data_IF_649768099840
#
_entry.id   IF_649768099840
#
_cell.length_a   1.000
_cell.length_b   1.000
_cell.length_c   1.000
_cell.angle_alpha   90.00
_cell.angle_beta   90.00
_cell.angle_gamma   90.00
#
_symmetry.space_group_name_H-M   'P 1'
#
loop_
_entity.id
_entity.type
_entity.pdbx_description
1 polymer ?
#
# COMPACT_ATOMS: atom_id res chain seq x y z
N UNK A 1 9.41 -24.19 6.18
CA UNK A 1 8.95 -23.30 7.51
C UNK A 1 9.29 -21.83 6.90
N UNK A 2 8.11 -21.14 6.79
CA UNK A 2 7.93 -19.79 6.48
C UNK A 2 9.04 -19.25 7.65
N UNK A 3 9.75 -18.17 6.98
CA UNK A 3 10.57 -17.51 7.95
C UNK A 3 10.04 -16.35 9.11
N UNK A 4 10.41 -16.83 10.53
CA UNK A 4 9.51 -16.27 11.50
C UNK A 4 9.77 -14.60 11.48
N UNK A 5 10.86 -13.71 11.05
CA UNK A 5 10.90 -12.91 10.80
C UNK A 5 9.90 -12.08 9.51
N UNK A 6 9.55 -13.30 8.75
CA UNK A 6 8.35 -12.15 8.09
C UNK A 6 7.06 -12.22 8.19
N UNK A 7 7.00 -12.36 9.86
CA UNK A 7 5.44 -12.60 10.65
C UNK A 7 5.11 -11.66 12.04
N UNK A 8 7.17 -10.77 12.26
CA UNK A 8 6.78 -10.35 13.25
C UNK A 8 6.95 -8.77 13.21
N UNK A 9 6.94 -8.43 11.61
CA UNK A 9 7.02 -6.56 11.46
C UNK A 9 8.01 -5.38 12.53
N UNK A 10 8.84 -5.44 11.78
CA UNK A 10 10.00 -4.64 12.47
C UNK A 10 10.55 -3.35 11.84
N UNK A 11 10.08 -2.06 12.42
CA UNK A 11 10.65 -0.86 11.85
C UNK A 11 11.54 -1.49 11.86
N UNK A 12 12.45 -1.35 10.43
CA UNK A 12 13.70 -0.87 9.91
C UNK A 12 14.65 -0.14 10.92
N UNK A 13 15.31 -0.31 11.55
CA UNK A 13 16.69 0.42 13.03
C UNK A 13 17.00 1.63 11.30
N UNK A 14 16.96 2.71 11.61
CA UNK A 14 17.20 3.50 11.13
C UNK A 14 16.28 4.92 11.09
N UNK A 15 17.03 6.13 10.31
CA UNK A 15 16.17 7.39 10.66
C UNK A 15 16.80 7.39 8.41
N UNK A 16 15.42 7.93 7.99
CA UNK A 16 16.11 8.32 6.49
C UNK A 16 16.65 9.31 6.21
N UNK A 17 17.65 9.22 5.16
CA UNK A 17 19.08 10.39 5.04
C UNK A 17 18.57 11.37 3.73
N UNK A 18 18.43 10.63 2.71
CA UNK A 18 17.28 11.23 1.08
C UNK A 18 16.77 12.35 1.36
N UNK A 19 15.97 12.87 0.82
CA UNK A 19 15.30 13.90 0.92
C UNK A 19 13.72 13.98 -0.16
N UNK A 20 13.17 14.86 0.35
CA UNK A 20 11.67 15.16 -0.64
C UNK A 20 11.91 16.32 -1.32
N UNK A 21 11.37 15.97 -2.62
CA UNK A 21 12.06 16.94 -3.59
C UNK A 21 10.32 16.61 -5.03
N UNK A 22 9.98 17.29 -6.00
CA UNK A 22 9.14 17.10 -6.86
C UNK A 22 9.82 16.55 -8.23
N UNK A 23 9.47 15.65 -8.43
CA UNK A 23 10.03 14.46 -9.63
C UNK A 23 8.89 14.52 -10.37
N UNK A 24 8.84 15.24 -11.68
CA UNK A 24 7.84 15.27 -12.92
C UNK A 24 6.25 15.62 -12.32
N UNK A 25 5.86 16.52 -11.32
CA UNK A 25 5.13 16.64 -10.46
C UNK A 25 4.47 15.76 -9.30
N UNK A 26 5.67 14.56 -8.88
CA UNK A 26 5.29 14.05 -8.22
C UNK A 26 6.34 14.17 -7.06
N UNK A 27 5.24 14.30 -5.38
CA UNK A 27 6.37 14.56 -4.33
C UNK A 27 7.25 12.80 -4.38
N UNK A 28 8.28 13.06 -4.20
CA UNK A 28 9.17 12.18 -4.51
C UNK A 28 10.19 12.37 -3.34
N UNK A 29 10.41 11.03 -2.75
CA UNK A 29 11.58 10.72 -1.61
C UNK A 29 13.15 10.40 -2.72
N UNK A 30 14.14 11.15 -2.49
CA UNK A 30 15.02 10.85 -3.38
C UNK A 30 16.20 10.33 -2.55
N UNK A 31 16.43 9.25 -2.57
CA UNK A 31 18.28 8.85 -1.94
C UNK A 31 19.20 8.95 -3.04
N UNK A 32 20.46 9.70 -2.44
CA UNK A 32 21.48 9.60 -3.62
C UNK A 32 22.41 8.90 -2.97
N UNK A 33 23.59 8.85 -4.03
CA UNK A 33 24.46 7.93 -3.40
C UNK A 33 25.41 8.99 -2.45
N UNK A 34 26.46 8.43 -1.26
CA UNK A 34 27.26 9.04 -0.77
C UNK A 34 28.16 10.75 -1.54
N UNK A 35 28.10 11.33 -0.70
CA UNK A 35 28.98 12.64 -1.02
C UNK A 35 29.91 12.23 -1.94
N UNK A 36 29.93 12.78 -3.24
CA UNK A 36 31.20 12.85 -4.46
C UNK A 36 30.86 11.59 -4.90
N UNK A 37 30.25 10.66 -5.05
CA UNK A 37 29.52 9.90 -6.08
C UNK A 37 28.81 10.10 -7.01
N UNK A 38 29.13 9.81 -8.41
CA UNK A 38 27.81 9.51 -9.20
C UNK A 38 27.42 8.53 -9.38
N UNK A 39 25.75 8.95 -9.83
CA UNK A 39 24.99 7.44 -9.63
C UNK A 39 25.57 6.38 -10.88
N UNK A 40 25.30 5.73 -10.19
CA UNK A 40 26.04 4.42 -11.46
C UNK A 40 24.71 3.27 -11.80
N UNK A 41 23.58 3.32 -11.48
CA UNK A 41 22.42 3.25 -12.24
C UNK A 41 21.08 3.96 -11.48
N UNK A 42 20.04 4.13 -11.61
CA UNK A 42 18.32 4.59 -11.32
C UNK A 42 17.48 2.94 -10.30
N UNK A 43 17.29 3.73 -9.63
CA UNK A 43 15.95 2.78 -9.09
C UNK A 43 14.78 3.84 -8.86
N UNK A 44 13.86 2.96 -9.37
CA UNK A 44 12.39 3.42 -8.73
C UNK A 44 11.56 2.56 -7.85
N UNK A 45 11.61 2.78 -6.72
CA UNK A 45 10.43 2.00 -5.37
C UNK A 45 8.86 2.84 -5.86
N UNK A 46 8.12 1.61 -6.01
CA UNK A 46 6.84 1.82 -5.86
C UNK A 46 6.24 1.57 -4.51
N UNK A 47 5.50 2.35 -3.47
CA UNK A 47 5.51 2.22 -2.28
C UNK A 47 4.37 1.05 -2.54
N UNK A 48 4.33 0.52 -1.59
CA UNK A 48 2.88 -0.14 -1.25
C UNK A 48 2.00 0.80 -1.07
N UNK A 49 0.61 -0.21 -0.57
CA UNK A 49 -0.84 0.65 -0.44
C UNK A 49 -0.48 2.03 0.86
N UNK A 50 0.13 1.65 1.76
CA UNK A 50 0.36 2.72 2.29
C UNK A 50 1.28 4.14 2.03
N UNK A 51 2.08 3.84 1.14
CA UNK A 51 2.63 5.40 0.44
C UNK A 51 3.89 5.25 1.02
N UNK A 52 3.96 6.49 0.44
CA UNK A 52 6.05 6.81 0.66
C UNK A 52 6.08 7.46 2.13
N UNK A 53 5.09 7.88 2.95
CA UNK A 53 5.27 8.06 4.09
C UNK A 53 5.57 7.02 5.53
N UNK A 54 5.47 5.49 4.78
CA UNK A 54 6.08 4.56 5.37
C UNK A 54 7.07 4.45 5.69
N UNK A 55 7.97 5.02 7.10
CA UNK A 55 9.41 4.92 6.89
C UNK A 55 10.08 4.01 6.44
N UNK A 56 9.27 2.77 6.23
CA UNK A 56 10.05 1.27 5.99
C UNK A 56 10.87 1.33 4.08
N UNK A 57 9.98 2.27 3.59
CA UNK A 57 9.97 2.61 2.07
C UNK A 57 11.28 3.16 1.98
N UNK A 58 11.82 4.68 2.88
CA UNK A 58 12.53 5.44 3.02
C UNK A 58 13.56 5.24 3.37
N UNK A 59 14.48 4.07 4.39
CA UNK A 59 15.39 3.15 4.86
C UNK A 59 15.11 2.74 3.69
N UNK A 60 14.69 1.36 2.95
CA UNK A 60 15.05 1.16 1.47
C UNK A 60 15.33 1.33 0.85
N UNK A 61 15.22 3.00 0.13
CA UNK A 61 16.15 3.53 -0.60
C UNK A 61 17.55 4.06 -0.27
N UNK A 62 17.52 3.97 0.83
CA UNK A 62 18.51 4.33 1.33
C UNK A 62 19.85 3.83 1.47
N UNK A 63 19.26 2.47 2.14
CA UNK A 63 20.23 1.57 1.84
C UNK A 63 20.52 1.12 0.49
N UNK A 64 19.54 0.98 -1.25
CA UNK A 64 19.76 0.69 -1.76
C UNK A 64 20.98 2.22 -2.71
N UNK A 65 20.78 2.97 -2.32
CA UNK A 65 21.16 4.23 -2.96
C UNK A 65 22.83 3.85 -2.25
N UNK A 66 23.14 3.71 -0.82
CA UNK A 66 24.15 3.11 -0.31
C UNK A 66 24.85 2.08 -0.93
N UNK A 67 24.24 0.94 -1.59
CA UNK A 67 24.84 0.07 -1.61
C UNK A 67 25.23 -0.49 -2.65
N UNK A 68 25.45 0.49 -3.90
CA UNK A 68 26.17 0.56 -5.38
C UNK A 68 26.21 1.51 -6.18
N UNK A 69 26.38 2.87 -4.91
CA UNK A 69 26.24 4.35 -5.50
C UNK A 69 25.19 4.32 -6.51
N UNK A 70 23.76 4.17 -6.22
CA UNK A 70 22.76 4.13 -6.78
C UNK A 70 21.79 5.65 -6.84
N UNK A 71 20.95 6.00 -7.58
CA UNK A 71 20.09 7.16 -7.20
C UNK A 71 18.96 6.47 -7.34
N UNK A 72 17.74 6.59 -6.20
CA UNK A 72 16.96 6.02 -5.57
C UNK A 72 15.38 6.89 -6.08
N UNK A 73 14.41 6.55 -6.43
CA UNK A 73 13.41 7.63 -6.72
C UNK A 73 12.26 7.05 -5.96
N UNK A 74 11.87 7.12 -5.17
CA UNK A 74 10.47 6.83 -4.31
C UNK A 74 9.16 7.60 -4.08
N UNK A 75 8.77 7.71 -5.50
CA UNK A 75 8.00 8.71 -5.79
C UNK A 75 5.93 8.09 -5.21
N UNK A 76 5.73 9.64 -4.65
CA UNK A 76 4.18 9.02 -4.45
C UNK A 76 3.17 8.65 -5.05
N UNK A 77 2.67 7.48 -5.48
CA UNK A 77 1.59 6.97 -6.67
C UNK A 77 0.46 6.83 -6.11
N UNK A 78 0.00 7.67 -4.37
CA UNK A 78 -0.95 7.40 -3.65
C UNK A 78 -1.50 8.60 -3.09
N UNK A 79 -1.20 9.58 -3.38
CA UNK A 79 -1.90 10.64 -3.27
C UNK A 79 -2.69 10.98 -4.98
N UNK A 80 -3.78 11.12 -4.19
CA UNK A 80 -4.59 10.94 -5.46
C UNK A 80 -4.99 12.43 -5.90
N UNK A 81 -4.34 13.98 -5.21
CA UNK A 81 -4.76 15.19 -5.92
C UNK A 81 -3.13 15.83 -6.45
N UNK A 82 -2.28 14.89 -6.40
CA UNK A 82 -1.28 15.00 -7.78
C UNK A 82 -1.69 14.26 -9.23
N UNK A 83 -1.67 15.38 -9.77
CA UNK A 83 -2.09 15.01 -11.49
C UNK A 83 -0.94 14.83 -11.97
N UNK A 84 -1.21 13.86 -13.19
CA UNK A 84 -0.42 13.88 -14.47
C UNK A 84 -0.29 15.49 -15.48
N UNK A 85 -0.22 15.51 -16.33
CA UNK A 85 0.44 16.81 -17.57
C UNK A 85 -1.36 16.60 -18.00
N UNK A 86 -1.66 15.59 -18.14
CA UNK A 86 -3.42 15.34 -18.44
C UNK A 86 -4.59 15.99 -17.44
N UNK A 87 -4.20 15.91 -16.05
CA UNK A 87 -4.94 16.23 -15.22
C UNK A 87 -5.69 15.22 -14.66
N UNK A 88 -5.11 13.85 -15.12
CA UNK A 88 -5.68 12.45 -14.28
C UNK A 88 -5.11 12.29 -13.31
N UNK A 89 -5.61 11.97 -12.04
CA UNK A 89 -4.69 11.38 -11.14
C UNK A 89 -4.12 10.05 -11.56
N UNK A 90 -2.79 9.89 -10.96
CA UNK A 90 -1.70 8.50 -11.20
C UNK A 90 -2.51 7.13 -10.63
N UNK A 91 -3.53 6.82 -9.84
CA UNK A 91 -4.33 6.39 -9.98
C UNK A 91 -5.79 6.47 -9.06
N UNK A 92 -6.79 6.02 -9.70
CA UNK A 92 -8.37 6.41 -9.24
C UNK A 92 -8.35 5.40 -7.72
N UNK A 93 -8.10 4.29 -7.70
CA UNK A 93 -8.55 3.20 -6.79
C UNK A 93 -7.55 2.46 -6.26
N UNK A 94 -7.54 1.62 -4.73
CA UNK A 94 -6.59 0.70 -4.20
C UNK A 94 -7.17 -0.16 -3.49
N UNK A 95 -6.53 -1.25 -3.93
CA UNK A 95 -7.12 -2.78 -2.84
C UNK A 95 -5.88 -3.28 -1.68
N UNK A 96 -6.06 -3.60 -0.89
CA UNK A 96 -4.50 -4.61 -0.11
C UNK A 96 -5.45 -5.61 0.55
N UNK A 97 -4.84 -6.84 0.99
CA UNK A 97 -5.80 -7.98 1.09
C UNK A 97 -4.53 -8.19 2.52
N UNK A 98 -5.37 -8.87 3.29
CA UNK A 98 -4.21 -9.36 4.63
C UNK A 98 -2.78 -8.01 4.71
N UNK A 99 -2.82 -7.16 4.81
CA UNK A 99 -1.97 -6.52 5.38
C UNK A 99 -0.59 -6.47 6.25
N UNK A 100 0.38 -6.56 6.43
CA UNK A 100 0.95 -6.99 7.58
C UNK A 100 2.19 -5.71 7.94
N UNK A 101 2.50 -6.12 9.37
CA UNK A 101 3.43 -4.75 9.69
C UNK A 101 3.29 -3.39 9.19
N UNK A 102 2.09 -3.28 10.08
CA UNK A 102 1.95 -1.75 9.86
C UNK A 102 2.11 -0.85 11.33
N UNK A 103 2.39 0.42 11.25
CA UNK A 103 1.63 1.27 12.55
C UNK A 103 0.75 1.57 12.24
N UNK A 104 -0.72 0.84 12.59
CA UNK A 104 -2.07 1.55 12.15
C UNK A 104 -2.17 2.90 12.36
N UNK A 105 -1.71 3.24 13.31
CA UNK A 105 -1.81 4.93 13.40
C UNK A 105 -1.04 6.28 12.52
N UNK A 106 0.25 5.55 12.24
CA UNK A 106 0.48 5.85 11.66
C UNK A 106 0.45 5.74 9.96
N UNK A 107 0.76 4.84 9.35
CA UNK A 107 0.40 4.17 7.95
C UNK A 107 -1.12 4.45 7.36
N UNK A 108 -2.25 3.83 8.36
CA UNK A 108 -3.44 4.19 7.76
C UNK A 108 -4.02 5.97 8.16
N UNK A 109 -3.09 6.21 8.87
CA UNK A 109 -3.18 8.04 8.95
C UNK A 109 -2.62 8.46 7.49
N UNK A 110 -1.70 8.03 6.98
CA UNK A 110 -1.37 8.52 5.83
C UNK A 110 -1.45 8.14 4.47
N UNK A 111 -3.12 7.56 4.37
CA UNK A 111 -4.03 6.93 3.53
C UNK A 111 -4.40 8.09 2.69
N UNK A 112 -4.09 9.17 1.30
CA UNK A 112 -4.84 9.55 1.08
C UNK A 112 -5.73 9.19 -0.78
N UNK A 113 -5.48 7.33 -1.11
CA UNK A 113 -6.07 7.46 -1.92
C UNK A 113 -7.30 6.39 -1.39
N UNK A 114 -8.72 6.22 -2.63
CA UNK A 114 -9.38 5.70 -2.61
C UNK A 114 -9.13 4.23 -2.19
N UNK A 115 -9.10 3.50 -1.13
CA UNK A 115 -8.70 2.65 -0.18
C UNK A 115 -9.66 0.97 -0.01
N UNK A 116 -10.11 0.24 -0.49
CA UNK A 116 -10.62 -0.85 0.04
C UNK A 116 -9.50 -2.10 1.10
N UNK A 117 -9.24 -2.40 1.76
CA UNK A 117 -8.89 -3.49 2.83
C UNK A 117 -9.67 -4.65 3.15
N UNK A 118 -9.38 -5.84 2.49
CA UNK A 118 -9.56 -7.72 2.82
C UNK A 118 -8.90 -7.40 4.14
N UNK A 119 -9.42 -8.31 4.81
CA UNK A 119 -8.85 -9.08 6.26
C UNK A 119 -9.86 -10.07 7.04
N UNK A 120 -8.86 -10.91 7.08
CA UNK A 120 -9.59 -12.11 8.38
C UNK A 120 -9.77 -11.44 10.11
N UNK A 121 -10.60 -12.26 10.78
CA UNK A 121 -10.50 -11.94 12.11
C UNK A 121 -9.51 -12.74 12.94
N UNK A 122 -9.36 -14.19 12.52
CA UNK A 122 -8.52 -15.12 12.47
C UNK A 122 -6.98 -15.05 12.18
N UNK A 123 -6.66 -13.68 12.16
CA UNK A 123 -5.08 -13.27 11.20
C UNK A 123 -4.12 -13.02 12.38
N UNK A 124 -2.73 -14.35 12.44
CA UNK A 124 -2.22 -13.77 13.18
C UNK A 124 -1.18 -12.82 13.32
N UNK A 125 -1.16 -12.06 12.13
CA UNK A 125 -0.56 -10.86 11.84
C UNK A 125 -1.46 -9.40 12.48
N UNK A 126 -2.50 -9.12 12.36
CA UNK A 126 -3.09 -8.08 12.24
C UNK A 126 -4.77 -8.26 13.11
N UNK A 127 -4.85 -8.66 14.87
CA UNK A 127 -5.71 -8.54 15.66
C UNK A 127 -6.47 -7.58 15.64
N UNK A 128 -7.42 -8.27 15.88
CA UNK A 128 -9.00 -7.70 15.50
C UNK A 128 -8.89 -6.09 16.39
N UNK A 129 -8.07 -5.68 17.23
CA UNK A 129 -8.47 -4.22 18.08
C UNK A 129 -6.99 -3.51 16.81
N UNK A 130 -6.43 -3.93 16.17
CA UNK A 130 -6.01 -3.12 15.10
C UNK A 130 -6.63 -2.85 13.99
N UNK A 131 -7.54 -3.94 13.70
CA UNK A 131 -8.67 -3.95 12.64
C UNK A 131 -9.42 -2.77 12.38
N UNK A 132 -10.19 -2.77 14.02
CA UNK A 132 -11.06 -1.84 14.58
C UNK A 132 -10.26 -0.19 14.31
N UNK A 133 -9.15 -0.37 15.18
CA UNK A 133 -8.34 0.80 14.92
C UNK A 133 -8.34 1.44 13.34
N UNK A 134 -7.76 0.61 12.75
CA UNK A 134 -7.61 0.51 10.93
C UNK A 134 -9.08 1.21 10.19
N UNK A 135 -10.17 0.70 10.74
CA UNK A 135 -11.85 1.05 10.14
C UNK A 135 -12.05 2.42 10.89
N UNK A 136 -11.46 2.51 11.96
CA UNK A 136 -12.00 3.50 12.33
C UNK A 136 -11.40 4.91 11.57
N UNK A 137 -9.99 4.63 11.62
CA UNK A 137 -9.00 5.65 10.63
C UNK A 137 -9.41 6.76 9.57
N UNK A 138 -9.82 5.38 8.83
CA UNK A 138 -10.32 5.10 7.31
C UNK A 138 -11.65 5.76 7.36
N UNK A 139 -12.66 5.61 8.16
CA UNK A 139 -14.29 5.73 8.19
C UNK A 139 -13.80 7.41 8.47
N UNK A 140 -12.69 8.25 8.73
CA UNK A 140 -12.34 9.58 9.37
C UNK A 140 -12.16 10.80 7.92
N UNK A 141 -11.77 9.44 6.84
CA UNK A 141 -11.14 9.85 6.23
C UNK A 141 -11.95 10.47 5.01
N UNK A 142 -11.47 11.54 3.90
CA UNK A 142 -12.39 12.40 2.99
C UNK A 142 -12.09 11.74 1.61
N UNK A 143 -11.83 10.58 1.81
CA UNK A 143 -11.70 9.59 0.06
C UNK A 143 -12.86 8.67 0.65
N UNK A 144 -12.83 8.04 -0.72
CA UNK A 144 -13.65 6.37 -0.51
C UNK A 144 -13.09 5.64 0.45
N UNK A 145 -13.39 5.07 1.39
CA UNK A 145 -12.82 3.67 1.94
C UNK A 145 -13.40 2.85 3.06
N UNK A 146 -12.91 1.78 2.87
CA UNK A 146 -13.55 0.46 3.88
C UNK A 146 -12.91 -0.63 3.79
N UNK A 147 -13.14 -1.27 5.00
CA UNK A 147 -12.93 -2.27 5.88
C UNK A 147 -13.62 -3.69 5.52
N UNK A 148 -13.33 -4.65 5.15
CA UNK A 148 -14.01 -5.92 4.95
C UNK A 148 -13.17 -7.00 5.92
N UNK A 149 -14.04 -7.36 7.04
CA UNK A 149 -13.61 -8.62 7.79
C UNK A 149 -14.21 -9.94 7.55
N UNK A 150 -13.26 -10.57 6.83
CA UNK A 150 -13.36 -12.30 6.58
C UNK A 150 -13.57 -13.23 7.63
N UNK A 151 -14.64 -13.82 8.24
CA UNK A 151 -14.99 -14.39 9.66
C UNK A 151 -14.12 -15.66 9.21
N UNK A 152 -13.18 -16.02 10.13
CA UNK A 152 -12.31 -17.12 10.58
C UNK A 152 -11.44 -17.56 9.18
N UNK A 153 -11.27 -16.31 8.32
CA UNK A 153 -10.17 -16.15 7.28
C UNK A 153 -8.95 -16.04 8.59
N UNK A 154 -7.54 -16.75 7.83
CA UNK A 154 -6.24 -16.24 8.27
C UNK A 154 -5.14 -15.34 7.84
N UNK A 155 -3.94 -14.77 7.68
CA UNK A 155 -3.53 -14.32 6.80
C UNK A 155 -2.77 -15.00 6.03
N UNK A 156 -2.95 -14.60 5.24
CA UNK A 156 -2.33 -14.65 3.33
C UNK A 156 -3.80 -15.30 2.64
N UNK A 157 -4.87 -15.63 2.71
CA UNK A 157 -5.97 -16.30 2.59
C UNK A 157 -6.27 -15.75 1.31
N UNK A 158 -6.12 -14.40 0.99
CA UNK A 158 -6.63 -14.25 -0.81
C UNK A 158 -6.05 -14.53 -2.01
N UNK A 159 -4.45 -14.84 -0.93
CA UNK A 159 -3.83 -15.18 -2.21
C UNK A 159 -2.85 -16.54 -2.38
N UNK A 160 -3.27 -17.42 -1.23
CA UNK A 160 -2.72 -18.13 -0.44
C UNK A 160 -3.30 -19.81 -0.17
N UNK A 161 -4.94 -19.10 -1.17
CA UNK A 161 -6.01 -20.43 -0.71
C UNK A 161 -5.35 -21.13 -2.19
N UNK A 162 -6.13 -22.74 -2.32
CA UNK A 162 -5.83 -23.54 -3.11
C UNK A 162 -6.78 -23.54 -4.21
N UNK A 163 -6.90 -23.08 -5.61
CA UNK A 163 -7.95 -23.03 -6.46
C UNK A 163 -8.15 -24.40 -6.90
N UNK A 164 -7.45 -25.71 -6.46
CA UNK A 164 -7.85 -26.84 -6.74
C UNK A 164 -9.10 -27.60 -6.16
N UNK A 165 -9.23 -26.90 -4.72
CA UNK A 165 -10.40 -26.93 -3.76
C UNK A 165 -11.37 -25.98 -4.06
N UNK A 166 -12.20 -25.84 -4.79
CA UNK A 166 -13.20 -25.10 -4.98
C UNK A 166 -14.55 -24.55 -4.08
N UNK A 167 -14.60 -26.17 -3.41
CA UNK A 167 -15.69 -26.16 -2.14
C UNK A 167 -14.94 -25.66 -0.72
N UNK A 168 -13.66 -25.50 -0.52
CA UNK A 168 -13.03 -25.24 0.74
C UNK A 168 -13.50 -23.83 0.90
N UNK A 169 -13.42 -23.76 2.16
CA UNK A 169 -13.66 -22.39 3.04
C UNK A 169 -12.72 -21.08 2.51
N UNK A 170 -11.58 -21.88 2.30
CA UNK A 170 -10.26 -20.99 2.00
C UNK A 170 -10.30 -20.48 0.80
N UNK A 171 -10.83 -21.29 -0.22
CA UNK A 171 -11.02 -20.71 -1.44
C UNK A 171 -12.31 -20.11 -1.67
N UNK A 172 -13.07 -20.45 -1.11
CA UNK A 172 -14.33 -18.93 -1.10
C UNK A 172 -14.37 -18.10 -0.49
N UNK A 173 -13.43 -17.72 0.80
CA UNK A 173 -12.94 -16.47 1.04
C UNK A 173 -11.80 -15.55 0.21
N UNK A 174 -10.77 -16.20 -0.46
CA UNK A 174 -10.37 -15.91 -1.67
C UNK A 174 -11.11 -15.22 -3.04
N UNK A 175 -12.35 -16.19 -3.38
CA UNK A 175 -12.61 -15.62 -4.11
C UNK A 175 -13.48 -14.45 -3.80
N UNK A 176 -13.86 -14.56 -2.96
CA UNK A 176 -14.87 -13.55 -2.05
C UNK A 176 -14.48 -11.84 -2.04
N UNK A 177 -13.01 -11.94 -2.03
CA UNK A 177 -12.01 -11.10 -1.50
C UNK A 177 -11.47 -10.41 -2.71
N UNK A 178 -11.00 -11.48 -4.12
CA UNK A 178 -11.17 -10.99 -5.66
C UNK A 178 -12.69 -10.21 -6.02
N UNK A 179 -13.65 -11.17 -5.46
CA UNK A 179 -14.99 -9.70 -5.61
C UNK A 179 -15.17 -8.50 -5.39
N UNK A 180 -14.84 -8.16 -3.77
CA UNK A 180 -14.48 -7.15 -2.98
C UNK A 180 -13.69 -6.31 -4.03
N UNK A 181 -12.71 -6.57 -4.33
CA UNK A 181 -11.55 -6.14 -5.12
C UNK A 181 -12.18 -5.69 -6.59
N UNK A 182 -12.67 -6.47 -7.43
CA UNK A 182 -13.57 -6.30 -8.59
C UNK A 182 -14.75 -4.92 -8.72
N UNK A 183 -15.90 -5.68 -7.55
CA UNK A 183 -16.75 -5.01 -7.26
C UNK A 183 -16.63 -3.24 -6.98
N UNK A 184 -15.32 -3.20 -5.79
CA UNK A 184 -14.54 -1.79 -5.61
C UNK A 184 -13.72 -1.19 -6.92
N UNK A 185 -13.31 -1.85 -7.51
CA UNK A 185 -12.80 -1.05 -9.14
C UNK A 185 -13.74 -0.92 -10.03
N UNK A 186 -14.57 -1.48 -10.16
CA UNK A 186 -16.15 -1.15 -11.25
C UNK A 186 -16.41 0.32 -10.58
N UNK A 187 -17.23 0.03 -9.45
CA UNK A 187 -17.69 1.46 -8.56
C UNK A 187 -17.13 2.53 -8.48
N UNK A 188 -15.53 2.37 -8.26
CA UNK A 188 -14.58 3.57 -8.38
C UNK A 188 -14.09 4.24 -9.92
N UNK A 189 -13.95 3.08 -11.01
CA UNK A 189 -13.88 3.69 -12.15
C UNK A 189 -15.24 4.21 -13.41
N UNK A 190 -16.45 3.85 -12.56
CA UNK A 190 -17.90 4.24 -13.38
C UNK A 190 -17.86 5.97 -12.67
N UNK A 191 -17.87 5.75 -11.32
CA UNK A 191 -17.38 7.35 -10.54
C UNK A 191 -16.85 8.18 -11.40
N UNK A 192 -15.64 8.01 -11.91
CA UNK A 192 -14.52 8.73 -12.11
C UNK A 192 -14.80 8.88 -13.85
N UNK A 193 -15.40 7.98 -14.72
CA UNK A 193 -15.79 8.07 -15.76
C UNK A 193 -17.33 9.43 -15.79
N UNK A 194 -18.10 9.22 -14.86
CA UNK A 194 -19.21 10.29 -14.88
C UNK A 194 -18.78 11.69 -14.27
N UNK A 195 -17.65 11.62 -13.88
CA UNK A 195 -16.65 13.15 -13.51
C UNK A 195 -15.80 13.52 -14.66
N UNK A 196 -15.47 12.68 -15.69
CA UNK A 196 -15.23 13.01 -16.92
C UNK A 196 -15.77 13.40 -17.79
N UNK A 197 -16.92 13.09 -17.42
CA UNK A 197 -18.02 13.18 -18.57
C UNK A 197 -19.19 14.59 -18.02
N UNK A 198 -18.88 15.29 -16.59
CA UNK A 198 -19.13 16.65 -16.11
C UNK A 198 -19.61 17.33 -17.14
N UNK A 199 -20.08 17.75 -16.94
CA UNK A 199 -21.82 18.71 -18.18
C UNK A 199 -21.54 19.47 -18.90
#
# INVERSE_FOLDING_TARGET
>A
MSCPQCFSGHINPGTPTGHWDTVHGLRTYIAEPPAGKSPTGIIVIIPDAFGVDFVNNQILADHYASAADYLVYLPDFMDVETKTVGGHALADAFFTAHPSNMDVVQDIGNVRGNLTIAIGDDDGVMGMKQVRQAESILASKDVDTSVVIYPGAKHGFSIRASREKPDSKETRQAEEAEEQAIAWFKRRFDIAKQKAVGP
#
